data_IF_532271928461
#
_entry.id   IF_532271928461
#
_cell.length_a   1.000
_cell.length_b   1.000
_cell.length_c   1.000
_cell.angle_alpha   90.00
_cell.angle_beta   90.00
_cell.angle_gamma   90.00
#
_symmetry.space_group_name_H-M   'P 1'
#
loop_
_entity.id
_entity.type
_entity.pdbx_description
1 polymer ?
#
# COMPACT_ATOMS: atom_id res chain seq x y z
N UNK A 1 34.77 32.95 11.28
CA UNK A 1 33.64 33.73 10.15
C UNK A 1 33.24 32.82 9.11
N UNK A 2 33.74 32.59 8.55
CA UNK A 2 33.15 31.81 7.03
C UNK A 2 32.89 29.99 7.76
N UNK A 3 33.44 29.82 8.64
CA UNK A 3 32.84 28.56 9.10
C UNK A 3 31.49 28.18 9.44
N UNK A 4 30.60 29.09 10.05
CA UNK A 4 29.48 29.29 10.40
C UNK A 4 28.27 29.34 9.60
N UNK A 5 28.47 29.66 8.04
CA UNK A 5 27.88 29.29 7.20
C UNK A 5 27.77 27.80 7.04
N UNK A 6 29.09 27.10 7.29
CA UNK A 6 29.19 25.55 6.72
C UNK A 6 28.04 24.84 7.81
N UNK A 7 28.16 25.43 9.15
CA UNK A 7 27.53 24.28 10.20
C UNK A 7 26.17 25.02 9.92
N UNK A 8 25.84 26.25 9.42
CA UNK A 8 24.12 25.91 9.67
C UNK A 8 23.83 25.22 8.35
N UNK A 9 24.55 25.37 7.24
CA UNK A 9 23.94 24.49 6.33
C UNK A 9 23.83 23.04 6.81
N UNK A 10 25.15 22.59 7.48
CA UNK A 10 24.53 21.18 7.38
C UNK A 10 23.48 21.04 8.75
N UNK A 11 23.46 21.57 9.49
CA UNK A 11 22.05 22.02 10.49
C UNK A 11 21.00 21.61 10.04
N UNK A 12 20.72 22.58 8.62
CA UNK A 12 19.67 22.45 8.08
C UNK A 12 19.46 21.13 7.52
N UNK A 13 20.72 20.55 6.29
CA UNK A 13 20.52 18.92 5.97
C UNK A 13 20.03 17.85 6.52
N UNK A 14 20.44 17.79 8.20
CA UNK A 14 20.03 16.80 8.95
C UNK A 14 18.93 17.12 9.50
N UNK A 15 18.10 18.49 9.60
CA UNK A 15 16.60 18.79 9.75
C UNK A 15 15.59 18.09 8.78
N UNK A 16 16.33 18.36 7.24
CA UNK A 16 15.53 17.46 6.61
C UNK A 16 15.05 15.97 6.75
N UNK A 17 16.64 15.59 6.79
CA UNK A 17 16.39 14.10 6.94
C UNK A 17 15.78 13.54 8.36
N UNK A 18 15.56 14.07 8.88
CA UNK A 18 14.79 13.84 9.97
C UNK A 18 13.18 14.38 9.85
N UNK A 19 12.65 14.92 8.69
CA UNK A 19 11.13 15.28 8.89
C UNK A 19 10.54 13.95 7.71
N UNK A 20 11.52 13.36 6.73
CA UNK A 20 11.60 12.17 6.31
C UNK A 20 10.97 11.01 7.13
N UNK A 21 11.63 10.64 8.02
CA UNK A 21 11.53 9.67 9.44
C UNK A 21 10.30 9.59 10.02
N UNK A 22 10.06 11.04 10.33
CA UNK A 22 8.44 10.90 10.91
C UNK A 22 7.59 10.33 10.15
N UNK A 23 7.46 10.55 8.73
CA UNK A 23 6.12 9.76 7.98
C UNK A 23 6.19 8.38 8.43
N UNK A 24 6.93 7.50 8.45
CA UNK A 24 7.17 6.33 8.51
C UNK A 24 6.32 5.31 9.74
N UNK A 25 6.21 5.88 10.50
CA UNK A 25 6.07 4.94 12.13
C UNK A 25 4.89 4.75 12.15
N UNK A 26 4.04 5.62 12.21
CA UNK A 26 2.71 6.10 12.66
C UNK A 26 1.55 5.05 11.99
N UNK A 27 1.61 3.88 11.58
CA UNK A 27 1.03 3.64 10.94
C UNK A 27 0.39 2.27 11.59
N UNK A 28 -1.43 2.34 11.89
CA UNK A 28 -2.03 1.34 12.33
C UNK A 28 -1.44 0.12 11.87
N UNK A 29 -0.43 -0.32 12.75
CA UNK A 29 -0.07 -2.22 12.59
C UNK A 29 -1.47 -3.24 11.74
N UNK A 30 -2.27 -2.99 11.60
CA UNK A 30 -3.49 -3.91 11.08
C UNK A 30 -2.87 -4.60 10.10
N UNK A 31 -2.03 -4.27 8.99
CA UNK A 31 -2.10 -4.19 7.65
C UNK A 31 -0.57 -4.69 7.77
N UNK A 32 -0.54 -6.34 7.63
CA UNK A 32 0.87 -6.83 8.15
C UNK A 32 1.61 -7.10 6.70
N UNK A 33 1.20 -7.66 5.50
CA UNK A 33 1.88 -8.35 4.37
C UNK A 33 0.79 -7.41 3.59
N UNK A 34 1.30 -6.96 2.46
CA UNK A 34 0.51 -6.82 1.28
C UNK A 34 1.21 -6.71 -0.16
N UNK A 35 0.48 -8.28 -0.84
CA UNK A 35 1.49 -8.32 -2.28
C UNK A 35 0.37 -7.79 -3.09
N UNK A 36 0.93 -6.66 -4.14
CA UNK A 36 -0.31 -6.56 -5.62
C UNK A 36 0.14 -7.58 -6.84
N UNK A 37 -0.51 -8.51 -6.96
CA UNK A 37 0.17 -9.54 -8.32
C UNK A 37 -1.14 -9.82 -9.07
N UNK A 38 -0.62 -10.10 -10.31
CA UNK A 38 -1.61 -10.96 -10.98
C UNK A 38 -2.29 -12.30 -10.27
N UNK A 39 -1.63 -12.86 -9.51
CA UNK A 39 -2.45 -13.78 -8.78
C UNK A 39 -2.98 -13.41 -7.40
N UNK A 40 -3.57 -13.95 -6.72
CA UNK A 40 -4.09 -14.32 -5.47
C UNK A 40 -3.97 -15.06 -4.59
N UNK A 41 -3.57 -14.59 -3.80
CA UNK A 41 -2.44 -15.27 -2.35
C UNK A 41 -3.87 -15.69 -1.28
N UNK A 42 -4.09 -16.76 -0.96
CA UNK A 42 -5.46 -16.86 -0.37
C UNK A 42 -4.71 -17.49 0.91
N UNK A 43 -3.78 -17.64 1.27
CA UNK A 43 -2.96 -18.67 2.32
C UNK A 43 -1.94 -17.37 3.04
N UNK A 44 -1.64 -17.67 4.30
CA UNK A 44 -0.43 -16.73 4.34
C UNK A 44 0.83 -17.11 4.39
N UNK A 45 1.21 -18.49 4.28
CA UNK A 45 2.46 -18.45 3.55
C UNK A 45 2.63 -18.43 2.55
N UNK A 46 2.00 -18.69 1.49
CA UNK A 46 2.27 -18.16 0.06
C UNK A 46 2.23 -16.49 -0.08
N UNK A 47 1.53 -15.99 0.85
CA UNK A 47 1.71 -14.17 0.71
C UNK A 47 3.02 -13.95 1.09
N UNK A 48 2.93 -14.63 2.04
CA UNK A 48 4.60 -14.48 3.05
C UNK A 48 5.86 -14.63 1.86
N UNK A 49 5.43 -15.46 1.40
CA UNK A 49 6.61 -16.03 0.38
C UNK A 49 6.56 -15.14 -0.98
N UNK A 50 5.52 -14.59 -1.19
CA UNK A 50 5.34 -14.24 -2.54
C UNK A 50 6.26 -12.95 -2.91
N UNK A 51 6.96 -12.55 -3.99
CA UNK A 51 7.70 -11.31 -4.34
C UNK A 51 6.72 -10.35 -5.01
N UNK A 52 6.99 -9.00 -4.67
CA UNK A 52 6.51 -8.17 -5.39
C UNK A 52 6.96 -7.67 -6.69
N UNK A 53 5.99 -8.02 -7.76
CA UNK A 53 6.55 -7.50 -8.89
C UNK A 53 6.92 -6.27 -9.29
N UNK A 54 7.78 -5.43 -9.69
CA UNK A 54 8.48 -4.53 -9.94
C UNK A 54 7.35 -3.96 -10.95
N UNK A 55 6.98 -4.45 -11.84
CA UNK A 55 5.59 -3.38 -12.63
C UNK A 55 4.75 -4.96 -13.22
N UNK A 56 4.01 -4.26 -14.18
CA UNK A 56 2.51 -4.97 -14.67
C UNK A 56 2.34 -4.61 -15.84
N UNK A 57 2.09 -5.36 -16.87
CA UNK A 57 1.37 -5.27 -18.37
C UNK A 57 0.05 -4.58 -18.77
N UNK A 58 -0.19 -4.19 -19.20
CA UNK A 58 -1.46 -3.38 -19.52
C UNK A 58 -2.29 -4.41 -20.19
N UNK A 59 -3.87 -4.40 -19.28
CA UNK A 59 -4.97 -5.06 -19.95
C UNK A 59 -4.41 -6.89 -18.96
N UNK A 60 -3.62 -7.06 -17.85
CA UNK A 60 -4.08 -7.97 -17.08
C UNK A 60 -4.72 -7.33 -15.73
N UNK A 61 -5.72 -7.97 -14.80
CA UNK A 61 -6.39 -8.10 -13.94
C UNK A 61 -4.99 -8.15 -13.07
N UNK A 62 -5.44 -7.26 -11.79
CA UNK A 62 -4.32 -7.43 -10.55
C UNK A 62 -5.08 -7.37 -9.32
N UNK A 63 -4.24 -8.06 -8.13
CA UNK A 63 -4.81 -8.32 -7.15
C UNK A 63 -3.84 -8.05 -5.94
N UNK A 64 -4.94 -7.53 -4.96
CA UNK A 64 -3.74 -7.18 -3.94
C UNK A 64 -4.76 -8.08 -3.18
N UNK A 65 -3.63 -8.80 -2.33
CA UNK A 65 -3.69 -9.96 -1.50
C UNK A 65 -2.84 -9.32 -0.21
N UNK A 66 -4.11 -9.17 1.14
CA UNK A 66 -3.94 -8.47 2.31
C UNK A 66 -4.31 -9.19 3.24
N UNK A 67 -3.11 -9.34 4.16
CA UNK A 67 -2.79 -9.84 5.41
C UNK A 67 -2.99 -9.10 6.72
N UNK A 68 -4.41 -8.77 7.15
CA UNK A 68 -4.57 -8.53 8.39
C UNK A 68 -4.55 -8.89 9.76
N UNK A 69 -4.16 -8.18 10.54
CA UNK A 69 -3.61 -8.34 12.23
C UNK A 69 -4.62 -7.83 12.93
N UNK A 70 -4.41 -7.91 14.28
CA UNK A 70 -5.25 -7.42 15.24
C UNK A 70 -6.77 -6.93 15.29
N UNK A 71 -7.07 -7.57 14.07
CA UNK A 71 -9.02 -7.28 13.31
C UNK A 71 -9.91 -7.92 13.36
N UNK A 72 -10.81 -7.97 14.08
CA UNK A 72 -11.84 -8.48 14.93
C UNK A 72 -12.68 -9.08 13.42
N UNK A 73 -13.22 -9.77 13.55
CA UNK A 73 -14.19 -10.24 12.86
C UNK A 73 -15.39 -9.09 12.41
N UNK A 74 -15.89 -9.07 11.13
CA UNK A 74 -16.73 -7.91 10.79
C UNK A 74 -16.34 -6.51 10.51
N UNK A 75 -14.98 -6.69 10.41
CA UNK A 75 -14.00 -5.25 10.43
C UNK A 75 -14.17 -4.74 9.08
N UNK A 76 -14.25 -3.70 8.29
CA UNK A 76 -14.37 -3.10 7.41
C UNK A 76 -13.31 -2.35 6.45
N UNK A 77 -13.01 -3.03 5.38
CA UNK A 77 -11.52 -1.73 4.85
C UNK A 77 -11.96 -1.77 3.46
N UNK A 78 -11.56 -0.72 2.96
CA UNK A 78 -11.64 0.08 1.84
C UNK A 78 -10.47 0.36 0.97
N UNK A 79 -10.49 -0.94 0.03
CA UNK A 79 -9.64 -0.69 -1.16
C UNK A 79 -9.88 0.61 -2.43
N UNK A 80 -8.90 1.39 -2.34
CA UNK A 80 -8.63 2.45 -3.30
C UNK A 80 -7.83 2.10 -4.58
N UNK A 81 -8.24 1.91 -5.55
CA UNK A 81 -7.27 2.05 -6.64
C UNK A 81 -7.55 3.72 -7.85
N UNK A 82 -6.13 3.63 -7.68
CA UNK A 82 -6.04 5.03 -8.43
C UNK A 82 -5.04 4.87 -10.23
N UNK A 83 -5.34 5.24 -11.08
CA UNK A 83 -4.42 5.21 -12.10
C UNK A 83 -4.07 6.92 -12.62
N UNK A 84 -2.31 7.34 -12.17
CA UNK A 84 -2.25 8.45 -12.62
C UNK A 84 -2.83 9.75 -11.68
N UNK A 85 -2.96 9.34 -10.65
CA UNK A 85 -3.65 9.98 -9.63
C UNK A 85 -5.51 10.63 -9.53
N UNK A 86 -5.67 9.23 -10.73
CA UNK A 86 -7.59 9.14 -10.89
C UNK A 86 -8.15 7.83 -10.16
N UNK A 87 -8.67 8.30 -9.10
CA UNK A 87 -9.48 6.94 -8.92
C UNK A 87 -10.25 6.12 -9.55
N UNK A 88 -9.88 4.87 -9.93
CA UNK A 88 -10.44 4.21 -10.71
C UNK A 88 -11.40 3.12 -10.23
N UNK A 89 -11.40 2.66 -8.77
CA UNK A 89 -12.03 1.99 -8.31
C UNK A 89 -11.91 1.89 -6.87
N UNK A 90 -12.84 1.71 -5.91
CA UNK A 90 -13.84 1.87 -4.92
C UNK A 90 -14.22 0.28 -4.13
N UNK A 91 -13.74 -0.25 -3.28
CA UNK A 91 -13.86 -1.46 -2.88
C UNK A 91 -14.26 -1.71 -1.51
N UNK A 92 -15.19 -2.03 -0.61
CA UNK A 92 -15.41 -2.24 0.67
C UNK A 92 -15.25 -3.78 0.98
N UNK A 93 -14.56 -4.29 1.60
CA UNK A 93 -15.06 -5.67 2.14
C UNK A 93 -14.53 -6.20 3.52
N UNK A 94 -15.27 -6.84 4.22
CA UNK A 94 -14.79 -7.38 5.90
C UNK A 94 -14.33 -8.37 6.24
N UNK A 95 -13.68 -8.63 7.51
CA UNK A 95 -12.83 -9.61 7.82
C UNK A 95 -13.74 -10.81 8.00
N UNK A 96 -14.14 -12.11 6.82
CA UNK A 96 -14.47 -13.09 7.44
C UNK A 96 -13.85 -14.18 8.47
N UNK A 97 -12.75 -13.94 8.86
CA UNK A 97 -12.20 -14.44 10.18
C UNK A 97 -11.55 -13.47 11.26
N UNK A 98 -11.92 -13.75 12.51
CA UNK A 98 -11.53 -13.21 13.78
C UNK A 98 -10.21 -12.91 14.27
N UNK A 99 -9.64 -12.02 14.29
CA UNK A 99 -7.87 -11.56 14.79
C UNK A 99 -7.24 -10.96 13.70
N UNK A 100 -7.12 -12.18 12.90
CA UNK A 100 -6.35 -12.31 11.33
C UNK A 100 -6.73 -12.46 10.00
N UNK A 101 -6.67 -12.63 9.28
CA UNK A 101 -6.91 -13.28 7.87
C UNK A 101 -7.05 -12.43 6.59
N UNK A 102 -7.11 -13.06 5.35
CA UNK A 102 -6.49 -12.31 3.91
C UNK A 102 -7.95 -12.00 3.52
N UNK A 103 -7.60 -10.27 3.03
CA UNK A 103 -8.70 -9.92 2.06
C UNK A 103 -7.85 -9.52 0.87
N UNK A 104 -8.28 -9.94 -0.14
CA UNK A 104 -8.51 -9.83 -1.64
C UNK A 104 -9.12 -8.20 -2.46
N UNK A 105 -8.24 -7.71 -3.03
CA UNK A 105 -9.21 -6.37 -3.50
C UNK A 105 -8.96 -6.68 -4.97
N UNK A 106 -9.53 -6.38 -5.89
CA UNK A 106 -8.83 -6.60 -7.11
C UNK A 106 -9.10 -5.34 -8.01
N UNK A 107 -8.18 -5.06 -9.25
CA UNK A 107 -8.37 -4.33 -10.13
C UNK A 107 -8.67 -4.71 -11.77
N UNK A 108 -9.93 -4.66 -12.45
CA UNK A 108 -9.89 -5.21 -13.55
C UNK A 108 -8.87 -5.30 -15.22
N UNK A 109 -9.45 -6.14 -15.28
CA UNK A 109 -7.80 -6.20 -16.41
C UNK A 109 -8.10 -4.37 -17.32
N UNK A 110 -9.30 -4.16 -18.07
CA UNK A 110 -9.47 -2.89 -18.43
C UNK A 110 -9.51 -1.75 -17.86
N UNK A 111 -8.93 -1.88 -16.76
CA UNK A 111 -8.33 -0.63 -15.66
C UNK A 111 -6.91 -0.39 -15.37
N UNK A 112 -6.66 -1.65 -15.60
CA UNK A 112 -4.85 -1.59 -15.75
C UNK A 112 -4.59 -0.88 -17.05
N UNK A 113 -4.07 0.18 -17.08
CA UNK A 113 -3.82 0.82 -18.16
C UNK A 113 -1.76 1.74 -17.90
N UNK A 114 -1.60 2.14 -18.98
CA UNK A 114 -0.05 2.37 -18.89
C UNK A 114 -0.32 3.61 -17.84
N UNK A 115 0.57 3.31 -17.13
CA UNK A 115 0.99 4.76 -15.83
C UNK A 115 1.31 4.34 -15.05
N UNK A 116 0.88 4.97 -13.78
CA UNK A 116 1.40 4.38 -12.82
C UNK A 116 0.03 4.30 -11.89
N UNK A 117 0.32 2.80 -11.26
CA UNK A 117 -1.27 2.44 -10.34
C UNK A 117 -1.18 2.57 -9.09
N UNK A 118 -1.32 3.31 -7.89
CA UNK A 118 -1.44 3.15 -6.67
C UNK A 118 -3.10 2.44 -6.24
N UNK A 119 -2.33 1.89 -4.87
CA UNK A 119 -3.84 0.71 -4.40
C UNK A 119 -3.52 1.95 -2.84
N UNK A 120 -4.66 1.46 -2.17
CA UNK A 120 -4.84 1.99 -0.96
C UNK A 120 -5.73 1.34 0.38
N UNK A 121 -5.33 1.16 1.21
CA UNK A 121 -6.46 0.38 2.11
C UNK A 121 -6.64 1.85 3.25
N UNK A 122 -7.68 1.97 2.96
CA UNK A 122 -8.66 3.19 3.95
C UNK A 122 -9.20 2.35 5.16
N UNK A 123 -9.64 2.93 6.52
CA UNK A 123 -9.95 2.62 7.74
C UNK A 123 -10.36 3.72 8.16
N UNK A 124 -11.88 4.05 8.49
CA UNK A 124 -12.50 4.79 9.12
C UNK A 124 -11.46 6.70 8.99
N UNK A 125 -11.35 6.23 7.59
CA UNK A 125 -10.87 7.80 6.87
C UNK A 125 -9.08 7.72 6.72
N UNK A 126 -9.00 6.62 7.86
CA UNK A 126 -7.21 6.97 7.92
C UNK A 126 -6.72 5.60 6.77
N UNK A 127 -5.74 6.29 6.22
CA UNK A 127 -4.90 5.65 5.15
C UNK A 127 -3.92 4.05 5.76
N UNK A 128 -4.00 3.01 5.81
CA UNK A 128 -3.60 2.00 7.01
C UNK A 128 -2.17 2.12 6.10
N UNK A 129 -2.28 2.17 4.29
CA UNK A 129 -1.53 1.27 3.43
C UNK A 129 -1.60 1.72 2.08
N UNK A 130 -0.22 2.19 1.53
CA UNK A 130 -0.16 2.65 0.39
C UNK A 130 0.36 2.36 -0.30
N UNK A 131 0.55 1.81 -1.97
CA UNK A 131 1.57 1.19 -2.57
C UNK A 131 1.61 1.81 -4.17
N UNK A 132 2.35 1.73 -5.01
CA UNK A 132 2.40 2.59 -6.33
C UNK A 132 3.31 1.87 -7.08
N UNK A 133 2.58 1.01 -8.46
CA UNK A 133 3.26 0.14 -9.38
C UNK A 133 2.99 0.90 -10.33
N UNK A 134 4.25 0.09 -11.24
CA UNK A 134 4.61 0.56 -12.95
C UNK A 134 3.58 -0.23 -14.04
N UNK A 135 2.73 0.29 -14.84
CA UNK A 135 2.01 -0.06 -15.83
C UNK A 135 2.72 -0.11 -17.33
N UNK A 136 3.34 -0.45 -17.70
CA UNK A 136 3.95 -0.71 -19.34
C UNK A 136 2.87 -1.55 -20.31
#
# INVERSE_FOLDING_TARGET
MKRNKTAIVLFLILTLMLATLSGCGDGNNTVETCVISTEQYTEKDSLENASQPEYFEVGQGIYASVYFIESPLGMEYTGKWYVDGNEVKTETREMSTDKSGIIIFSLEADKVTTGTVKFEIVYDDDVLFTSELTVK
#
